data_IF_790935532465
#
_entry.id   IF_790935532465
#
_cell.length_a   1.000
_cell.length_b   1.000
_cell.length_c   1.000
_cell.angle_alpha   90.00
_cell.angle_beta   90.00
_cell.angle_gamma   90.00
#
_symmetry.space_group_name_H-M   'P 1'
#
loop_
_entity.id
_entity.type
_entity.pdbx_description
1 polymer ?
#
# COMPACT_ATOMS: atom_id res chain seq x y z
N UNK A 1 -39.22 2.89 67.01
CA UNK A 1 -37.76 3.56 66.78
C UNK A 1 -37.58 3.88 65.39
N UNK A 2 -37.35 5.21 65.15
CA UNK A 2 -38.11 6.12 63.84
C UNK A 2 -36.60 5.84 63.50
N UNK A 3 -36.29 5.97 61.88
CA UNK A 3 -35.22 6.53 60.79
C UNK A 3 -35.73 6.68 59.94
N UNK A 4 -35.83 8.14 59.41
CA UNK A 4 -36.32 8.79 58.69
C UNK A 4 -35.45 8.32 57.02
N UNK A 5 -35.93 8.34 55.99
CA UNK A 5 -35.93 9.10 54.81
C UNK A 5 -34.67 8.95 53.55
N UNK A 6 -35.27 8.89 52.62
CA UNK A 6 -34.99 9.31 51.33
C UNK A 6 -33.64 8.97 50.07
N UNK A 7 -33.85 9.13 48.76
CA UNK A 7 -33.36 8.95 47.76
C UNK A 7 -33.53 7.79 46.70
N UNK A 8 -33.88 7.33 45.51
CA UNK A 8 -33.71 7.85 44.46
C UNK A 8 -32.94 7.84 43.38
N UNK A 9 -33.18 6.76 42.33
CA UNK A 9 -33.24 6.57 41.27
C UNK A 9 -31.68 6.40 40.71
N UNK A 10 -31.27 5.30 39.44
CA UNK A 10 -31.06 4.85 38.14
C UNK A 10 -30.77 3.55 38.28
N UNK A 11 -31.64 3.88 36.49
CA UNK A 11 -31.08 2.27 35.90
C UNK A 11 -29.96 2.12 35.09
N UNK A 12 -29.55 1.25 34.56
CA UNK A 12 -28.10 0.72 34.35
C UNK A 12 -28.07 -0.14 33.50
N UNK A 13 -28.48 0.94 32.41
CA UNK A 13 -28.56 0.23 30.71
C UNK A 13 -26.97 0.01 30.18
N UNK A 14 -26.98 -1.24 29.62
CA UNK A 14 -25.84 -1.55 28.50
C UNK A 14 -24.67 -1.64 28.76
N UNK A 15 -23.83 -2.82 28.99
CA UNK A 15 -22.31 -2.78 29.16
C UNK A 15 -22.12 -4.08 28.16
N UNK A 16 -22.63 -3.70 26.44
CA UNK A 16 -22.59 -5.20 25.76
C UNK A 16 -21.82 -4.10 24.48
N UNK A 17 -21.37 -3.19 24.86
CA UNK A 17 -20.72 -2.34 23.37
C UNK A 17 -19.19 -2.31 23.09
N UNK A 18 -18.50 -2.72 23.98
CA UNK A 18 -17.08 -2.33 23.44
C UNK A 18 -15.90 -3.44 22.70
N UNK A 19 -16.43 -4.04 22.04
CA UNK A 19 -15.88 -4.95 20.73
C UNK A 19 -15.96 -4.78 19.77
N UNK A 20 -16.57 -3.24 19.68
CA UNK A 20 -16.65 -2.96 17.75
C UNK A 20 -16.31 -1.40 17.45
N UNK A 21 -15.63 -0.87 18.05
CA UNK A 21 -15.24 -0.15 18.27
C UNK A 21 -13.46 0.31 17.89
N UNK A 22 -12.91 -0.42 17.22
CA UNK A 22 -11.31 -0.05 16.54
C UNK A 22 -11.32 -1.04 14.71
N UNK A 23 -12.54 -1.00 13.72
CA UNK A 23 -11.77 -0.90 12.50
C UNK A 23 -12.82 -0.11 11.69
N UNK A 24 -12.69 1.14 12.07
CA UNK A 24 -12.79 2.23 11.34
C UNK A 24 -12.10 2.83 10.72
N UNK A 25 -10.87 2.87 11.31
CA UNK A 25 -9.23 3.47 10.56
C UNK A 25 -8.37 2.67 9.58
N UNK A 26 -9.07 1.32 9.80
CA UNK A 26 -7.82 0.58 8.43
C UNK A 26 -8.45 0.69 6.72
N UNK A 27 -7.31 0.68 6.66
CA UNK A 27 -8.03 0.53 4.79
C UNK A 27 -7.72 -0.70 4.58
N UNK A 28 -8.85 -1.14 3.61
CA UNK A 28 -8.67 -3.11 3.24
C UNK A 28 -7.27 -3.15 2.88
N UNK A 29 -6.70 -4.23 3.06
CA UNK A 29 -5.75 -4.63 2.38
C UNK A 29 -6.04 -4.47 0.69
N UNK A 30 -5.19 -4.17 -0.05
CA UNK A 30 -5.46 -4.43 -1.46
C UNK A 30 -5.30 -5.87 -2.16
N UNK A 31 -5.84 -6.50 -2.75
CA UNK A 31 -6.06 -7.74 -3.36
C UNK A 31 -5.56 -7.51 -4.66
N UNK A 32 -4.18 -8.46 -4.94
CA UNK A 32 -3.77 -8.48 -6.29
C UNK A 32 -4.20 -9.69 -7.09
N UNK A 33 -4.80 -9.56 -8.41
CA UNK A 33 -4.08 -11.02 -8.75
C UNK A 33 -2.97 -12.00 -8.61
N UNK A 34 -3.04 -13.29 -8.83
CA UNK A 34 -2.01 -14.22 -9.12
C UNK A 34 -0.63 -14.09 -9.83
N UNK A 35 -1.22 -13.16 -10.47
CA UNK A 35 0.34 -12.88 -12.02
C UNK A 35 1.16 -11.88 -10.72
N UNK A 36 0.46 -10.57 -10.39
CA UNK A 36 0.59 -9.40 -9.93
C UNK A 36 1.12 -9.79 -8.65
N UNK A 37 0.87 -10.98 -7.89
CA UNK A 37 1.24 -11.27 -6.38
C UNK A 37 2.84 -11.97 -6.77
N UNK A 38 3.05 -12.93 -7.83
CA UNK A 38 4.14 -13.27 -8.27
C UNK A 38 5.02 -12.66 -8.83
N UNK A 39 5.01 -11.67 -9.44
CA UNK A 39 5.90 -10.56 -9.81
C UNK A 39 6.26 -9.69 -8.72
N UNK A 40 5.23 -9.15 -7.67
CA UNK A 40 6.29 -8.31 -6.40
C UNK A 40 6.61 -9.65 -5.33
N UNK A 41 6.52 -10.39 -5.50
CA UNK A 41 7.22 -11.39 -4.77
C UNK A 41 8.38 -11.95 -5.50
N UNK A 42 8.83 -11.81 -6.96
CA UNK A 42 9.84 -12.55 -7.22
C UNK A 42 11.14 -11.47 -8.10
N UNK A 43 10.46 -10.44 -8.51
CA UNK A 43 10.55 -9.60 -9.23
C UNK A 43 11.47 -8.78 -8.89
N UNK A 44 13.18 -8.72 -8.57
CA UNK A 44 14.30 -8.21 -8.13
C UNK A 44 14.10 -6.60 -8.60
N UNK A 45 12.87 -5.57 -9.70
CA UNK A 45 13.06 -4.21 -9.61
C UNK A 45 11.73 -3.93 -8.71
N UNK A 46 11.13 -4.63 -8.33
CA UNK A 46 9.81 -4.86 -7.41
C UNK A 46 10.11 -4.63 -5.58
N UNK A 47 11.41 -5.24 -5.50
CA UNK A 47 11.86 -5.75 -4.12
C UNK A 47 12.11 -4.61 -3.53
N UNK A 48 11.61 -4.17 -2.28
CA UNK A 48 11.89 -3.54 -0.82
C UNK A 48 13.93 -3.30 -1.34
N UNK A 49 14.14 -2.13 -1.36
CA UNK A 49 15.59 -1.73 -0.97
C UNK A 49 16.33 -2.34 0.28
N UNK A 50 17.26 -2.36 0.50
CA UNK A 50 18.05 -2.84 1.71
C UNK A 50 19.13 -1.83 2.35
N UNK A 51 19.71 -1.73 3.07
CA UNK A 51 21.06 -0.89 3.24
C UNK A 51 20.40 0.77 3.84
N UNK A 52 21.91 1.24 4.27
CA UNK A 52 21.49 2.39 5.17
C UNK A 52 20.62 3.47 4.45
N UNK A 53 19.76 4.99 4.33
CA UNK A 53 19.46 5.60 4.60
C UNK A 53 17.90 5.39 3.89
N UNK A 54 17.28 4.24 4.18
CA UNK A 54 16.56 3.58 3.36
C UNK A 54 16.81 2.37 2.20
N UNK A 55 17.57 2.14 2.28
CA UNK A 55 18.13 1.15 1.44
C UNK A 55 19.17 1.88 -0.07
N UNK A 56 19.41 1.02 -0.93
CA UNK A 56 19.98 1.63 -2.47
C UNK A 56 19.00 0.59 -3.72
N UNK A 57 18.80 0.57 -4.26
CA UNK A 57 18.53 -0.20 -5.81
C UNK A 57 19.30 -1.15 -5.88
N UNK A 58 19.41 -2.05 -6.12
CA UNK A 58 19.81 -3.53 -6.25
C UNK A 58 20.33 -3.77 -7.81
N UNK A 59 21.20 -3.41 -7.87
CA UNK A 59 22.07 -2.71 -9.43
C UNK A 59 22.82 -3.52 -9.70
N UNK A 60 22.95 -4.79 -8.97
CA UNK A 60 24.01 -6.24 -9.62
C UNK A 60 22.73 -6.93 -10.01
N UNK A 61 21.48 -7.00 -9.91
CA UNK A 61 19.80 -7.29 -10.46
C UNK A 61 19.28 -6.80 -11.36
N UNK A 62 19.71 -5.51 -11.80
CA UNK A 62 19.25 -4.89 -13.10
C UNK A 62 19.54 -5.39 -14.45
N UNK A 63 18.02 -5.76 -14.88
CA UNK A 63 18.24 -7.04 -16.23
C UNK A 63 16.87 -6.21 -16.78
N UNK A 64 17.27 -5.53 -18.14
CA UNK A 64 15.96 -5.56 -19.06
C UNK A 64 14.62 -6.18 -19.36
N UNK A 65 15.06 -7.36 -19.02
CA UNK A 65 13.91 -8.27 -19.35
C UNK A 65 12.84 -8.21 -17.88
N UNK A 66 13.18 -7.66 -16.88
CA UNK A 66 12.29 -7.73 -15.56
C UNK A 66 11.83 -6.75 -15.40
N UNK A 67 11.43 -5.36 -16.41
CA UNK A 67 11.03 -4.09 -16.74
C UNK A 67 9.75 -4.19 -16.95
N UNK A 68 9.58 -4.46 -18.00
CA UNK A 68 8.20 -4.76 -18.84
C UNK A 68 7.15 -5.01 -17.39
N UNK A 69 7.38 -6.54 -17.47
CA UNK A 69 6.74 -7.53 -15.95
C UNK A 69 6.47 -6.27 -14.53
N UNK A 70 7.50 -5.55 -14.49
CA UNK A 70 7.91 -4.97 -12.95
C UNK A 70 6.78 -3.47 -13.26
N UNK A 71 6.54 -3.40 -14.26
CA UNK A 71 5.99 -1.84 -15.24
C UNK A 71 4.25 -2.41 -14.59
N UNK A 72 4.15 -3.13 -15.06
CA UNK A 72 2.82 -4.10 -15.50
C UNK A 72 2.23 -4.58 -14.22
N UNK A 73 2.79 -4.96 -13.56
CA UNK A 73 2.67 -5.55 -11.98
C UNK A 73 2.70 -4.65 -11.14
N UNK A 74 3.35 -3.29 -11.02
CA UNK A 74 3.82 -2.30 -10.39
C UNK A 74 2.09 -1.49 -10.66
N UNK A 75 2.22 -1.09 -11.98
CA UNK A 75 1.07 -0.71 -12.45
C UNK A 75 -0.02 -1.22 -11.56
N UNK A 76 -0.50 -2.62 -12.28
CA UNK A 76 -1.84 -2.91 -11.55
C UNK A 76 -1.92 -3.01 -9.95
N UNK A 77 -0.97 -2.88 -8.83
CA UNK A 77 -0.33 -2.91 -7.66
C UNK A 77 -1.34 -1.75 -7.18
N UNK A 78 -0.64 -0.71 -7.46
CA UNK A 78 -1.00 0.83 -7.49
C UNK A 78 -2.26 1.44 -7.46
N UNK A 79 -2.96 0.19 -8.60
CA UNK A 79 -3.98 0.61 -8.62
C UNK A 79 -5.21 -0.16 -7.88
N UNK A 80 -5.07 -0.98 -7.43
CA UNK A 80 -5.59 -1.85 -6.70
C UNK A 80 -5.79 -1.58 -4.94
N UNK A 81 -4.33 -0.59 -4.86
CA UNK A 81 -4.60 0.15 -3.72
C UNK A 81 -5.12 1.32 -3.83
N UNK A 82 -5.36 2.27 -4.54
CA UNK A 82 -5.95 3.08 -4.95
C UNK A 82 -8.01 2.72 -4.98
N UNK A 83 -7.71 1.47 -5.49
CA UNK A 83 -9.03 1.29 -5.66
C UNK A 83 -9.67 0.56 -3.79
N UNK A 84 -8.70 0.05 -3.26
CA UNK A 84 -8.99 0.04 -1.83
C UNK A 84 -9.19 1.18 -1.19
N UNK A 85 -8.49 2.08 -1.02
CA UNK A 85 -8.71 3.42 -0.16
C UNK A 85 -10.08 4.04 -1.25
N UNK A 86 -10.08 4.42 -2.42
CA UNK A 86 -11.59 4.77 -3.08
C UNK A 86 -12.68 3.65 -2.46
N UNK A 87 -12.32 2.73 -1.92
CA UNK A 87 -13.75 1.71 -2.01
C UNK A 87 -13.70 1.69 -0.29
N UNK A 88 -12.94 2.36 0.77
CA UNK A 88 -13.15 1.75 1.61
C UNK A 88 -14.29 2.33 2.84
N UNK A 89 -15.01 1.51 3.32
CA UNK A 89 -16.48 1.59 3.74
C UNK A 89 -16.61 2.39 5.02
N UNK A 90 -15.18 2.87 5.50
CA UNK A 90 -14.99 3.68 6.80
C UNK A 90 -15.15 4.79 6.25
N UNK A 91 -15.68 6.03 7.46
CA UNK A 91 -15.63 7.11 7.18
C UNK A 91 -14.62 7.90 6.54
N UNK A 92 -13.87 8.62 5.91
CA UNK A 92 -13.07 9.66 5.02
C UNK A 92 -12.61 9.92 6.49
N UNK A 93 -10.79 9.53 6.84
CA UNK A 93 -10.11 10.22 7.65
C UNK A 93 -8.70 10.91 6.39
N UNK A 94 -8.08 11.42 7.40
CA UNK A 94 -7.02 12.03 6.63
C UNK A 94 -5.67 10.84 6.69
N UNK A 95 -6.17 10.07 7.35
CA UNK A 95 -4.91 8.45 7.24
C UNK A 95 -5.68 7.86 6.85
N UNK A 96 -6.68 7.43 6.37
CA UNK A 96 -7.37 6.52 5.73
C UNK A 96 -7.67 6.64 4.39
N UNK A 97 -7.52 8.35 3.40
CA UNK A 97 -7.51 8.81 2.65
C UNK A 97 -5.85 9.28 2.26
N UNK A 98 -5.82 10.40 2.63
CA UNK A 98 -4.21 11.13 2.39
C UNK A 98 -3.39 10.41 2.58
N UNK A 99 -2.90 10.19 4.00
CA UNK A 99 -1.66 9.58 4.27
C UNK A 99 -1.74 7.87 3.40
N UNK A 100 -2.87 6.92 2.99
CA UNK A 100 -2.86 6.34 2.64
C UNK A 100 -2.18 6.30 1.21
N UNK A 101 -3.26 7.47 0.18
CA UNK A 101 -2.93 7.53 -0.94
C UNK A 101 -1.16 7.89 -0.97
N UNK A 102 -0.85 8.65 -0.05
CA UNK A 102 0.76 9.17 -0.38
C UNK A 102 1.60 7.79 0.15
N UNK A 103 1.38 6.83 0.67
CA UNK A 103 2.04 4.94 0.53
C UNK A 103 1.89 4.24 -0.68
N UNK A 104 0.97 4.54 -1.57
CA UNK A 104 0.56 4.04 -2.77
C UNK A 104 1.91 3.57 -3.76
N UNK A 105 1.81 2.77 -4.28
CA UNK A 105 2.63 2.59 -5.33
C UNK A 105 4.03 2.81 -5.56
N UNK A 106 4.62 2.36 -4.31
CA UNK A 106 6.01 2.34 -4.15
C UNK A 106 6.68 1.21 -4.66
N UNK A 107 6.21 -0.40 -5.23
CA UNK A 107 7.03 -1.11 -6.17
C UNK A 107 7.00 -0.57 -7.74
N UNK A 108 5.89 0.23 -8.28
CA UNK A 108 6.08 1.01 -9.12
C UNK A 108 7.34 2.45 -9.24
N UNK A 109 7.38 2.45 -8.06
CA UNK A 109 8.22 3.62 -8.00
C UNK A 109 9.66 3.13 -7.68
N UNK A 110 9.87 1.53 -7.35
CA UNK A 110 10.75 1.42 -7.25
C UNK A 110 11.74 0.69 -8.93
N UNK A 111 10.05 0.11 -9.75
CA UNK A 111 10.60 -0.15 -11.29
C UNK A 111 10.91 1.14 -11.83
N UNK A 112 10.31 2.05 -11.57
CA UNK A 112 10.31 3.30 -12.33
C UNK A 112 11.83 4.08 -12.50
N UNK A 113 12.31 3.97 -10.79
CA UNK A 113 13.74 4.52 -10.82
C UNK A 113 14.50 3.66 -11.50
N UNK A 114 14.34 2.20 -12.11
CA UNK A 114 14.98 1.67 -12.43
C UNK A 114 15.06 1.54 -14.36
N UNK A 115 13.88 2.06 -14.65
CA UNK A 115 13.53 2.70 -15.63
C UNK A 115 14.29 4.21 -16.27
N UNK A 116 14.22 4.94 -15.16
CA UNK A 116 14.54 6.47 -15.70
C UNK A 116 16.33 6.45 -15.43
N UNK A 117 16.90 5.22 -14.84
CA UNK A 117 18.23 5.17 -14.82
C UNK A 117 18.60 4.90 -16.56
N UNK A 118 18.00 3.61 -16.94
CA UNK A 118 17.98 3.39 -18.26
C UNK A 118 17.84 4.18 -19.53
N UNK A 119 16.48 4.86 -19.33
CA UNK A 119 16.15 5.91 -20.25
C UNK A 119 17.32 7.37 -20.16
N UNK A 120 17.86 7.13 -18.81
CA UNK A 120 18.75 8.43 -19.32
C UNK A 120 20.46 7.71 -18.99
N UNK A 121 21.16 7.71 -18.18
CA UNK A 121 22.52 7.26 -17.76
C UNK A 121 22.98 6.00 -18.89
N UNK A 122 21.96 5.06 -18.58
CA UNK A 122 22.59 3.80 -19.39
C UNK A 122 21.82 3.64 -20.24
N UNK A 123 21.21 4.40 -21.17
CA UNK A 123 20.06 4.01 -22.64
C UNK A 123 20.77 2.86 -23.76
N UNK A 124 19.94 2.50 -24.01
CA UNK A 124 20.75 1.18 -24.83
C UNK A 124 19.86 1.19 -26.52
N UNK A 125 20.08 0.75 -27.57
CA UNK A 125 19.41 0.48 -28.71
C UNK A 125 18.08 -0.36 -28.16
N UNK A 126 18.43 -1.50 -27.22
CA UNK A 126 17.56 -2.88 -26.74
C UNK A 126 16.30 -1.98 -26.27
N UNK A 127 16.61 -1.40 -24.48
CA UNK A 127 15.88 -0.32 -23.52
C UNK A 127 15.19 1.01 -24.79
N UNK A 128 15.96 1.14 -25.66
CA UNK A 128 14.71 2.46 -26.80
C UNK A 128 13.42 1.59 -27.46
N UNK A 129 13.83 -0.09 -27.68
CA UNK A 129 12.84 -0.31 -28.13
C UNK A 129 11.75 -1.31 -27.31
N UNK A 130 12.31 -1.38 -26.04
CA UNK A 130 10.98 -1.48 -24.89
C UNK A 130 10.39 -0.05 -24.60
N UNK A 131 10.90 1.03 -24.59
CA UNK A 131 10.41 2.30 -24.07
C UNK A 131 9.45 3.00 -25.36
N UNK A 132 9.08 2.41 -26.72
CA UNK A 132 8.45 2.81 -27.14
C UNK A 132 7.31 1.75 -27.51
N UNK A 133 7.50 0.57 -26.99
CA UNK A 133 6.05 -0.25 -26.11
C UNK A 133 4.67 0.79 -25.20
#
# INVERSE_FOLDING_TARGET
>A
MRVKHLIAVSAMALAAACAAMDNSTKVPVATFDEATTAELASNALLAEWTGPHGGQPAFDRMDLALIKPALEAGMAASLAEIDAIANNPAKPTFENTLVAMERTGEPLDRAMTYYGIWSSNVSSAEFRKIQAE
#
